data_IF_459133508338
#
_entry.id   IF_459133508338
#
_cell.length_a   1.000
_cell.length_b   1.000
_cell.length_c   1.000
_cell.angle_alpha   90.00
_cell.angle_beta   90.00
_cell.angle_gamma   90.00
#
_symmetry.space_group_name_H-M   'P 1'
#
loop_
_entity.id
_entity.type
_entity.pdbx_description
1 polymer ?
#
# COMPACT_ATOMS: atom_id res chain seq x y z
N UNK A 1 -42.51 9.13 7.27
CA UNK A 1 -41.99 7.99 6.87
C UNK A 1 -40.38 7.94 7.20
N UNK A 2 -39.82 7.90 8.30
CA UNK A 2 -38.30 8.04 8.90
C UNK A 2 -37.74 6.91 7.92
N UNK A 3 -36.85 6.90 7.26
CA UNK A 3 -35.77 5.94 6.68
C UNK A 3 -34.88 6.34 8.31
N UNK A 4 -34.76 4.81 8.69
CA UNK A 4 -33.53 4.76 9.59
C UNK A 4 -32.54 4.22 8.56
N UNK A 5 -31.40 5.07 8.26
CA UNK A 5 -30.34 4.87 7.77
C UNK A 5 -29.75 4.02 9.08
N UNK A 6 -29.32 2.90 9.07
CA UNK A 6 -28.28 2.21 9.93
C UNK A 6 -27.03 2.80 9.46
N UNK A 7 -26.56 3.51 10.52
CA UNK A 7 -25.08 4.01 10.45
C UNK A 7 -24.34 2.93 11.28
N UNK A 8 -24.04 2.07 9.99
CA UNK A 8 -23.06 0.60 10.56
C UNK A 8 -21.76 1.28 11.23
N UNK A 9 -21.62 1.03 12.51
CA UNK A 9 -20.52 1.28 13.04
C UNK A 9 -19.39 -0.17 13.56
N UNK A 10 -17.88 0.67 12.67
CA UNK A 10 -17.07 -1.16 13.01
C UNK A 10 -16.18 -0.71 14.15
N UNK A 11 -16.06 -1.55 14.90
CA UNK A 11 -15.47 -1.49 15.77
C UNK A 11 -13.94 -2.41 15.78
N UNK A 12 -12.79 -1.36 16.37
CA UNK A 12 -11.53 -1.87 15.88
C UNK A 12 -11.18 -2.24 14.40
N UNK A 13 -11.11 -1.53 13.71
CA UNK A 13 -11.09 -1.43 12.31
C UNK A 13 -9.29 -1.46 11.79
N UNK A 14 -9.48 -2.66 11.20
CA UNK A 14 -7.68 -2.68 10.29
C UNK A 14 -8.12 -3.41 8.55
N UNK A 15 -7.66 -2.47 8.13
CA UNK A 15 -7.95 -2.70 6.30
C UNK A 15 -6.54 -2.77 6.08
N UNK A 16 -5.99 -4.11 5.14
CA UNK A 16 -4.98 -4.17 4.76
C UNK A 16 -5.34 -4.05 3.02
N UNK A 17 -4.55 -3.41 2.38
CA UNK A 17 -4.66 -3.49 0.54
C UNK A 17 -3.37 -4.73 0.41
N UNK A 18 -3.37 -4.96 -0.45
CA UNK A 18 -2.43 -5.75 -1.25
C UNK A 18 -2.23 -5.62 -2.47
N UNK A 19 -1.07 -5.10 -3.40
CA UNK A 19 -0.83 -4.51 -4.67
C UNK A 19 0.45 -5.36 -5.14
N UNK A 20 -0.08 -5.68 -6.17
CA UNK A 20 1.27 -6.77 -6.75
C UNK A 20 1.41 -6.80 -8.32
N UNK A 21 2.00 -6.05 -8.80
CA UNK A 21 2.81 -5.31 -10.09
C UNK A 21 3.86 -6.14 -10.78
N UNK A 22 3.90 -6.65 -12.09
CA UNK A 22 5.12 -7.42 -12.18
C UNK A 22 6.40 -6.25 -12.69
N UNK A 23 7.46 -6.68 -12.26
CA UNK A 23 8.54 -6.24 -12.27
C UNK A 23 9.64 -6.62 -13.30
N UNK A 24 9.83 -8.06 -13.60
CA UNK A 24 10.53 -7.94 -14.79
C UNK A 24 8.96 -9.52 -15.49
N UNK A 25 9.44 -9.05 -16.90
CA UNK A 25 8.72 -10.42 -17.61
C UNK A 25 9.73 -12.05 -17.57
N UNK A 26 9.20 -12.63 -17.21
CA UNK A 26 9.55 -14.18 -17.75
C UNK A 26 10.79 -14.58 -18.32
N UNK A 27 10.22 -13.68 -19.72
CA UNK A 27 10.46 -13.78 -21.22
C UNK A 27 11.99 -12.85 -21.57
N UNK A 28 12.14 -11.48 -20.73
CA UNK A 28 13.15 -10.59 -21.02
C UNK A 28 13.89 -9.91 -20.15
N UNK A 29 15.79 -10.42 -19.91
CA UNK A 29 16.38 -9.86 -19.46
C UNK A 29 16.30 -9.22 -17.74
N UNK A 30 17.41 -9.26 -17.24
CA UNK A 30 17.70 -8.55 -16.10
C UNK A 30 17.53 -7.01 -15.89
N UNK A 31 16.14 -6.72 -16.54
CA UNK A 31 16.06 -5.02 -17.27
C UNK A 31 14.35 -5.35 -16.54
N UNK A 32 13.79 -3.92 -15.19
CA UNK A 32 12.57 -4.26 -15.35
C UNK A 32 12.01 -3.67 -16.17
N UNK A 33 10.47 -4.43 -16.23
CA UNK A 33 9.32 -3.50 -17.47
C UNK A 33 9.33 -2.52 -17.14
N UNK A 34 8.90 -1.74 -18.56
CA UNK A 34 8.57 0.17 -18.65
C UNK A 34 7.91 0.38 -17.37
N UNK A 35 7.01 0.00 -16.90
CA UNK A 35 5.56 0.53 -15.85
C UNK A 35 6.26 -0.40 -14.79
N UNK A 36 6.78 -1.06 -14.19
CA UNK A 36 7.80 -1.46 -12.78
C UNK A 36 7.45 -1.04 -12.10
N UNK A 37 7.53 0.56 -11.79
CA UNK A 37 7.67 1.39 -11.16
C UNK A 37 6.36 1.81 -10.40
N UNK A 38 5.11 1.41 -10.93
CA UNK A 38 3.77 2.42 -10.72
C UNK A 38 3.06 2.10 -9.61
N UNK A 39 3.19 1.06 -9.02
CA UNK A 39 2.84 0.60 -7.34
C UNK A 39 3.38 1.57 -6.55
N UNK A 40 4.92 2.31 -6.64
CA UNK A 40 5.80 3.12 -6.09
C UNK A 40 4.66 3.97 -6.33
N UNK A 41 4.63 4.49 -7.50
CA UNK A 41 3.88 5.84 -7.88
C UNK A 41 2.39 5.51 -7.10
N UNK A 42 1.67 4.84 -7.46
CA UNK A 42 0.72 4.79 -6.71
C UNK A 42 0.81 5.15 -5.32
N UNK A 43 1.60 4.72 -4.35
CA UNK A 43 2.11 4.96 -3.07
C UNK A 43 2.35 6.39 -2.67
N UNK A 44 2.86 6.85 -3.81
CA UNK A 44 3.18 8.36 -3.28
C UNK A 44 2.14 9.53 -3.23
N UNK A 45 1.46 8.62 -4.64
CA UNK A 45 0.29 9.41 -5.25
C UNK A 45 -0.62 9.44 -3.64
N UNK A 46 -0.78 8.41 -3.06
CA UNK A 46 -1.78 8.20 -2.15
C UNK A 46 -1.58 8.81 -0.71
N UNK A 47 0.22 8.85 -0.65
CA UNK A 47 0.78 9.75 0.10
C UNK A 47 0.47 11.49 0.18
N UNK A 48 0.35 11.81 -0.80
CA UNK A 48 -0.05 13.23 -1.31
C UNK A 48 -1.89 13.29 -1.46
N UNK A 49 -2.37 12.61 -2.03
CA UNK A 49 -3.89 12.97 -1.90
C UNK A 49 -4.53 13.01 -0.36
N UNK A 50 -3.72 11.87 0.64
CA UNK A 50 -3.78 11.77 2.35
C UNK A 50 -3.42 12.70 3.11
N UNK A 51 -2.14 13.95 2.26
CA UNK A 51 -1.53 14.28 3.16
C UNK A 51 -0.24 13.53 4.27
N UNK A 52 -0.15 12.14 3.74
CA UNK A 52 1.03 11.43 4.41
C UNK A 52 2.60 11.78 4.36
N UNK A 53 3.00 12.80 5.16
CA UNK A 53 4.65 13.03 4.58
C UNK A 53 5.42 12.11 5.07
N UNK A 54 5.30 11.05 5.58
CA UNK A 54 5.84 9.74 5.86
C UNK A 54 6.34 9.09 4.22
N UNK A 55 5.54 9.29 3.57
CA UNK A 55 5.25 8.80 1.79
C UNK A 55 5.59 9.82 0.97
N UNK A 56 6.07 11.08 1.11
CA UNK A 56 6.97 11.84 0.46
C UNK A 56 8.10 12.03 -0.18
N UNK A 57 8.20 11.18 -1.53
CA UNK A 57 9.55 10.90 -1.77
C UNK A 57 9.88 9.44 -1.78
N UNK A 58 8.73 8.85 -1.66
CA UNK A 58 8.66 6.92 -0.92
C UNK A 58 9.44 6.08 -1.96
N UNK A 59 9.56 6.41 -3.26
CA UNK A 59 10.54 5.62 -4.53
C UNK A 59 11.93 5.61 -3.97
N UNK A 60 12.20 6.82 -3.71
CA UNK A 60 13.81 7.19 -3.31
C UNK A 60 14.27 6.77 -2.02
N UNK A 61 13.22 6.01 -1.20
CA UNK A 61 13.24 5.20 0.19
C UNK A 61 13.71 4.07 -0.20
N UNK A 62 13.46 3.61 -1.57
CA UNK A 62 13.27 1.87 -1.66
C UNK A 62 14.98 1.92 -2.15
N UNK A 63 15.40 0.30 -1.42
CA UNK A 63 16.73 -0.17 -2.28
C UNK A 63 16.75 -0.45 -3.92
N UNK A 64 17.35 0.06 -4.55
CA UNK A 64 18.10 0.35 -5.51
C UNK A 64 19.37 -0.73 -5.51
N UNK A 65 19.55 -1.42 -7.37
CA UNK A 65 20.42 -2.10 -7.83
C UNK A 65 20.69 -1.53 -9.02
N UNK A 66 21.70 -1.25 -9.35
CA UNK A 66 22.25 -0.30 -10.77
C UNK A 66 21.33 0.78 -10.78
N UNK A 67 20.86 1.69 -9.87
CA UNK A 67 19.40 2.87 -10.47
C UNK A 67 17.96 2.31 -10.25
N UNK A 68 17.61 0.90 -10.27
CA UNK A 68 16.94 0.43 -10.45
C UNK A 68 16.29 -0.40 -9.19
N UNK A 69 15.01 0.36 -8.87
CA UNK A 69 14.00 -0.59 -7.28
C UNK A 69 14.28 -2.21 -7.43
N UNK A 70 14.98 -2.78 -5.98
CA UNK A 70 14.81 -4.27 -6.29
C UNK A 70 16.00 -4.85 -6.99
N UNK A 71 16.16 -5.91 -7.26
CA UNK A 71 16.79 -6.60 -7.77
C UNK A 71 16.55 -7.69 -9.13
N UNK A 72 17.26 -7.65 -10.28
CA UNK A 72 16.66 -8.44 -11.62
C UNK A 72 16.66 -9.55 -10.66
N UNK A 73 16.00 -10.25 -11.70
CA UNK A 73 15.22 -12.23 -12.07
C UNK A 73 16.36 -12.76 -11.99
N UNK A 74 17.04 -12.91 -12.64
CA UNK A 74 18.37 -13.76 -12.14
C UNK A 74 19.11 -13.81 -11.09
N UNK A 75 18.86 -12.69 -10.27
CA UNK A 75 19.46 -12.92 -8.81
C UNK A 75 18.82 -13.41 -7.54
N UNK A 76 18.88 -14.53 -6.81
CA UNK A 76 18.04 -14.87 -5.96
C UNK A 76 18.39 -14.40 -4.89
N UNK A 77 17.82 -14.31 -3.83
CA UNK A 77 18.01 -14.10 -2.49
C UNK A 77 18.36 -15.33 -1.65
N UNK A 78 19.30 -15.91 -1.71
CA UNK A 78 19.52 -17.51 -1.13
C UNK A 78 18.93 -17.43 0.38
N UNK A 79 18.72 -16.37 1.18
CA UNK A 79 18.43 -17.06 2.54
C UNK A 79 16.73 -16.37 2.41
N UNK A 80 16.05 -15.89 1.87
CA UNK A 80 14.35 -15.27 1.50
C UNK A 80 14.00 -15.98 0.48
N UNK A 81 12.64 -15.80 0.49
CA UNK A 81 11.92 -15.83 -0.59
C UNK A 81 11.50 -14.89 -1.15
N UNK A 82 11.90 -13.57 -0.14
CA UNK A 82 11.43 -12.16 -0.69
C UNK A 82 12.45 -10.85 -0.17
N UNK A 83 12.49 -9.95 -1.31
CA UNK A 83 13.70 -8.85 -1.09
C UNK A 83 12.73 -7.79 -0.42
N UNK A 84 13.06 -7.01 1.31
CA UNK A 84 12.81 -6.13 1.78
C UNK A 84 13.01 -5.18 0.92
N UNK A 85 12.49 -3.58 0.23
CA UNK A 85 12.90 -2.58 -0.21
C UNK A 85 13.09 -1.53 0.59
N UNK A 86 12.68 -1.74 1.86
CA UNK A 86 13.21 -0.62 2.78
C UNK A 86 14.53 -1.18 3.63
N UNK A 87 15.04 -0.24 4.12
CA UNK A 87 16.21 -0.83 5.14
C UNK A 87 15.36 -1.04 6.74
N UNK A 88 16.53 -1.85 7.48
CA UNK A 88 15.30 -2.06 8.72
C UNK A 88 14.96 -0.51 9.69
N UNK A 89 13.65 -0.45 9.83
CA UNK A 89 12.73 -1.46 10.52
C UNK A 89 11.74 -2.01 8.86
N UNK A 90 12.06 -1.99 7.90
CA UNK A 90 11.72 -2.48 6.62
C UNK A 90 9.92 -2.13 6.33
N UNK A 91 9.69 -1.29 7.39
CA UNK A 91 8.03 -0.51 6.79
C UNK A 91 7.87 0.98 7.31
N UNK A 92 7.44 1.88 6.87
CA UNK A 92 6.89 3.13 6.90
C UNK A 92 5.67 3.22 8.02
N UNK A 93 5.71 3.62 8.80
CA UNK A 93 4.41 3.79 10.13
C UNK A 93 3.87 5.66 9.52
N UNK A 94 3.01 5.25 9.36
CA UNK A 94 2.37 6.86 9.44
C UNK A 94 0.96 7.22 10.10
N UNK A 95 0.48 8.28 10.30
CA UNK A 95 -0.64 8.99 10.57
C UNK A 95 -1.52 10.05 9.21
N UNK A 96 -2.68 9.44 9.56
CA UNK A 96 -3.57 10.60 8.50
C UNK A 96 -4.32 11.58 9.15
N UNK A 97 -3.86 12.40 8.66
CA UNK A 97 -4.07 14.26 9.01
C UNK A 97 -5.31 14.64 9.18
N UNK A 98 -6.11 14.97 9.61
CA UNK A 98 -7.65 15.78 9.95
C UNK A 98 -8.86 14.31 9.49
N UNK A 99 -8.16 12.97 9.85
CA UNK A 99 -9.53 12.16 10.54
C UNK A 99 -10.22 12.12 11.53
N UNK A 100 -11.38 12.38 11.79
CA UNK A 100 -11.81 12.30 13.45
C UNK A 100 -11.68 11.21 13.90
N UNK A 101 -11.27 9.79 13.23
CA UNK A 101 -10.74 8.63 13.94
C UNK A 101 -9.71 8.50 14.82
N UNK A 102 -8.35 9.25 14.34
CA UNK A 102 -6.84 8.80 14.15
C UNK A 102 -6.57 7.56 13.45
N UNK A 103 -6.83 7.49 12.44
CA UNK A 103 -6.05 6.37 11.57
C UNK A 103 -4.58 6.47 11.19
N UNK A 104 -4.32 5.69 11.99
CA UNK A 104 -3.01 5.12 11.75
C UNK A 104 -2.57 3.93 10.56
N UNK A 105 -1.27 4.28 10.35
CA UNK A 105 -0.89 3.01 8.78
C UNK A 105 0.06 3.01 8.40
N UNK A 106 0.59 1.79 8.13
CA UNK A 106 1.73 1.03 7.79
C UNK A 106 1.93 1.04 6.51
N UNK A 107 2.88 1.17 5.21
CA UNK A 107 3.24 0.57 4.27
C UNK A 107 4.57 -0.20 4.21
N UNK A 108 4.48 -0.88 3.44
CA UNK A 108 5.73 -2.11 3.29
C UNK A 108 5.76 -2.95 2.00
N UNK A 109 7.10 -2.14 1.51
CA UNK A 109 7.05 -2.65 0.15
C UNK A 109 8.27 -3.70 0.16
N UNK A 110 7.80 -5.05 -1.03
CA UNK A 110 8.53 -6.17 -1.37
C UNK A 110 8.88 -6.32 -2.57
N UNK A 111 10.01 -7.01 -2.67
CA UNK A 111 9.92 -7.82 -4.19
C UNK A 111 9.89 -9.35 -3.80
N UNK A 112 9.21 -9.72 -4.43
CA UNK A 112 9.29 -11.54 -4.40
C UNK A 112 9.24 -11.76 -6.10
N UNK A 113 10.82 -12.71 -5.98
CA UNK A 113 10.81 -12.93 -7.32
C UNK A 113 11.32 -12.14 -8.46
N UNK A 114 9.79 -12.25 -9.35
CA UNK A 114 9.89 -10.73 -10.48
C UNK A 114 9.35 -10.11 -10.30
N UNK A 115 8.11 -9.83 -8.79
CA UNK A 115 6.78 -9.52 -8.56
C UNK A 115 7.37 -7.94 -7.58
N UNK A 116 6.97 -6.72 -7.81
CA UNK A 116 6.87 -5.69 -6.99
C UNK A 116 5.91 -5.66 -6.32
N UNK A 117 5.66 -5.88 -4.78
CA UNK A 117 4.72 -6.13 -3.87
C UNK A 117 4.52 -4.67 -2.93
N UNK A 118 3.67 -4.61 -2.58
CA UNK A 118 3.23 -3.67 -1.45
C UNK A 118 2.05 -3.98 -0.58
N UNK A 119 2.10 -3.63 0.74
CA UNK A 119 1.29 -3.99 1.61
C UNK A 119 0.94 -3.00 2.18
N UNK A 120 -0.06 -1.88 2.31
CA UNK A 120 -0.66 -0.89 2.70
C UNK A 120 -1.97 -1.26 4.06
N UNK A 121 -1.84 -0.73 5.35
CA UNK A 121 -2.43 -1.39 6.44
C UNK A 121 -3.19 0.22 6.85
N UNK A 122 -4.48 0.19 7.32
CA UNK A 122 -4.76 1.49 8.03
C UNK A 122 -5.13 0.59 9.20
N UNK A 123 -5.49 1.05 10.40
CA UNK A 123 -6.06 0.62 11.49
C UNK A 123 -6.78 2.07 12.01
N UNK A 124 -7.52 2.33 12.87
CA UNK A 124 -8.31 2.83 13.86
C UNK A 124 -7.94 2.61 15.01
N UNK A 125 -7.87 4.03 15.65
CA UNK A 125 -7.19 3.40 16.90
C UNK A 125 -9.02 4.30 17.76
N UNK A 126 -9.80 4.37 17.44
CA UNK A 126 -10.97 4.68 17.94
C UNK A 126 -11.71 3.61 18.05
N UNK A 127 -12.30 3.77 19.01
CA UNK A 127 -13.31 2.05 19.30
C UNK A 127 -14.42 2.04 18.16
N UNK A 128 -14.82 3.08 17.46
CA UNK A 128 -16.14 3.30 16.60
C UNK A 128 -16.02 3.91 15.49
N UNK A 129 -15.61 3.12 14.58
CA UNK A 129 -15.51 3.94 12.94
C UNK A 129 -16.90 4.18 12.14
N UNK A 130 -17.54 4.96 11.30
CA UNK A 130 -18.66 4.60 10.89
C UNK A 130 -18.06 4.21 9.15
N UNK A 131 -19.09 3.65 9.06
CA UNK A 131 -18.23 2.59 7.78
C UNK A 131 -18.48 4.00 6.31
N UNK A 132 -19.06 5.05 6.17
CA UNK A 132 -18.88 5.99 5.38
C UNK A 132 -17.75 6.96 5.36
N UNK A 133 -17.02 6.96 6.65
CA UNK A 133 -16.10 7.69 6.89
C UNK A 133 -14.39 6.99 5.98
N UNK A 134 -14.87 5.49 5.73
CA UNK A 134 -14.04 5.13 5.18
C UNK A 134 -13.59 4.82 3.35
N UNK A 135 -14.89 5.96 3.11
CA UNK A 135 -14.71 6.06 1.70
C UNK A 135 -13.63 7.19 1.24
N UNK A 136 -13.33 7.94 2.08
CA UNK A 136 -11.94 8.91 1.94
C UNK A 136 -10.79 8.24 1.89
N UNK A 137 -10.55 7.30 2.35
CA UNK A 137 -9.47 6.03 2.18
C UNK A 137 -9.68 5.37 1.10
N UNK A 138 -10.84 4.88 0.45
CA UNK A 138 -10.80 4.21 -0.92
C UNK A 138 -9.79 5.09 -2.19
N UNK A 139 -8.78 4.49 -2.29
CA UNK A 139 -7.89 4.81 -2.81
C UNK A 139 -7.90 4.89 -4.41
N UNK A 140 -8.86 5.87 -5.34
CA UNK A 140 -8.83 6.38 -6.88
C UNK A 140 -7.67 5.22 -7.91
N UNK A 141 -6.16 4.54 -7.67
CA UNK A 141 -5.57 4.45 -7.95
C UNK A 141 -6.12 2.77 -8.21
N UNK A 142 -6.46 2.27 -6.99
CA UNK A 142 -6.75 0.98 -7.11
C UNK A 142 -7.92 0.44 -7.71
N UNK A 143 -7.91 -0.23 -8.53
CA UNK A 143 -9.22 -0.88 -9.04
C UNK A 143 -9.64 -1.89 -8.15
N UNK A 144 -11.01 -2.26 -7.37
CA UNK A 144 -11.85 -2.70 -6.52
C UNK A 144 -11.75 -2.60 -5.11
N UNK A 145 -12.38 -1.58 -4.49
CA UNK A 145 -13.08 -1.93 -3.56
C UNK A 145 -14.80 -1.59 -3.87
N UNK A 146 -15.03 -2.85 -4.06
CA UNK A 146 -16.70 -2.74 -4.12
C UNK A 146 -16.71 -3.20 -2.84
N UNK A 147 -17.79 -2.05 -1.76
CA UNK A 147 -18.41 -2.34 -0.59
C UNK A 147 -19.29 -3.35 -1.11
N UNK A 148 -19.11 -5.02 -0.84
CA UNK A 148 -20.13 -6.02 -0.68
C UNK A 148 -21.18 -5.57 0.61
N UNK A 149 -22.44 -5.42 -0.36
CA UNK A 149 -23.70 -4.68 1.30
C UNK A 149 -23.42 -6.14 1.96
N UNK A 150 -23.25 -6.56 3.03
CA UNK A 150 -24.22 -7.96 4.57
C UNK A 150 -25.50 -7.62 3.81
N UNK A 151 -26.12 -8.60 3.06
CA UNK A 151 -27.26 -9.20 2.96
C UNK A 151 -27.92 -8.90 4.14
#
# INVERSE_FOLDING_TARGET
>A
MYKKEFESKLRKLTLTLFAFHLRNELTQSDKPEEDANLIWEWCENLGKDLNIKELEGFKDKLRKHNDEIGLPATQDYPDSDYLELLKEPGLISFSIPNIQHQIKGAVYPLQIHDINALDISLSSTSDAVKLADLNELNPKYFHYLKILNPL
#
